data_IF_877049946853
#
_entry.id   IF_877049946853
#
_cell.length_a   1.000
_cell.length_b   1.000
_cell.length_c   1.000
_cell.angle_alpha   90.00
_cell.angle_beta   90.00
_cell.angle_gamma   90.00
#
_symmetry.space_group_name_H-M   'P 1'
#
loop_
_entity.id
_entity.type
_entity.pdbx_description
1 polymer ?
#
# COMPACT_ATOMS: atom_id res chain seq x y z
N UNK A 1 -4.55 1.85 21.89
CA UNK A 1 -3.97 0.92 20.82
C UNK A 1 -4.53 -0.34 20.12
N UNK A 2 -5.58 0.17 19.85
CA UNK A 2 -6.70 -0.84 18.95
C UNK A 2 -6.73 -0.80 17.57
N UNK A 3 -6.66 -1.43 16.47
CA UNK A 3 -6.17 -0.82 15.72
C UNK A 3 -5.16 -0.46 14.72
N UNK A 4 -4.21 -1.00 15.13
CA UNK A 4 -3.03 -1.34 13.86
C UNK A 4 -3.35 -2.38 13.18
N UNK A 5 -2.95 -1.62 12.01
CA UNK A 5 -3.68 -2.30 10.00
C UNK A 5 -3.54 -3.49 10.23
N UNK A 6 -4.19 -4.06 10.28
CA UNK A 6 -4.93 -5.75 10.36
C UNK A 6 -4.14 -6.51 9.26
N UNK A 7 -3.72 -7.61 9.31
CA UNK A 7 -2.48 -7.79 8.50
C UNK A 7 -3.13 -8.77 7.04
N UNK A 8 -4.49 -8.64 7.20
CA UNK A 8 -5.80 -8.90 6.07
C UNK A 8 -5.81 -7.64 5.19
N UNK A 9 -5.60 -6.62 5.99
CA UNK A 9 -5.91 -5.29 4.94
C UNK A 9 -4.62 -5.15 3.93
N UNK A 10 -3.76 -5.93 3.51
CA UNK A 10 -2.79 -5.47 2.31
C UNK A 10 -3.14 -7.38 1.61
N UNK A 11 -3.38 -8.01 1.48
CA UNK A 11 -4.37 -9.60 1.15
C UNK A 11 -3.62 -9.08 -0.47
N UNK A 12 -4.22 -8.11 -0.96
CA UNK A 12 -4.06 -7.88 -2.39
C UNK A 12 -2.65 -8.13 -2.60
N UNK A 13 -2.00 -7.36 -1.64
CA UNK A 13 -0.36 -7.23 -2.44
C UNK A 13 0.26 -8.30 -2.41
N UNK A 14 -0.14 -8.87 -1.18
CA UNK A 14 0.73 -10.40 -0.87
C UNK A 14 0.35 -11.38 -1.39
N UNK A 15 -1.08 -11.59 -2.37
CA UNK A 15 -1.06 -12.46 -3.36
C UNK A 15 -0.58 -12.40 -4.79
N UNK A 16 -0.66 -11.10 -4.99
CA UNK A 16 0.75 -10.17 -6.19
C UNK A 16 1.67 -10.64 -5.93
N UNK A 17 2.11 -10.44 -5.00
CA UNK A 17 3.76 -10.51 -4.82
C UNK A 17 4.03 -12.09 -5.07
N UNK A 18 3.70 -12.89 -4.25
CA UNK A 18 4.19 -14.50 -5.02
C UNK A 18 4.09 -14.08 -6.89
N UNK A 19 3.40 -13.43 -7.21
CA UNK A 19 3.20 -13.62 -8.62
C UNK A 19 4.79 -13.07 -9.30
N UNK A 20 5.15 -12.12 -8.72
CA UNK A 20 6.23 -11.31 -8.94
C UNK A 20 7.23 -12.02 -8.58
N UNK A 21 7.86 -13.04 -8.18
CA UNK A 21 8.84 -13.35 -7.49
C UNK A 21 9.84 -14.83 -8.43
N UNK A 22 11.34 -14.51 -8.75
CA UNK A 22 11.68 -15.70 -9.47
C UNK A 22 11.17 -17.08 -8.52
N UNK A 23 11.37 -18.08 -9.42
CA UNK A 23 10.38 -19.17 -9.64
C UNK A 23 11.18 -20.01 -7.67
N UNK A 24 12.42 -19.93 -7.01
CA UNK A 24 13.14 -20.19 -5.75
C UNK A 24 12.58 -19.65 -5.07
N UNK A 25 12.25 -18.16 -4.76
CA UNK A 25 11.59 -17.10 -4.16
C UNK A 25 9.91 -17.37 -4.45
N UNK A 26 9.71 -17.71 -5.37
CA UNK A 26 7.71 -17.87 -5.47
C UNK A 26 7.61 -19.24 -3.87
N UNK A 27 8.27 -20.21 -4.51
CA UNK A 27 7.74 -21.22 -4.09
C UNK A 27 8.50 -21.13 -2.35
N UNK A 28 9.28 -20.99 -1.86
CA UNK A 28 9.39 -20.40 -0.25
C UNK A 28 8.82 -19.48 -0.07
N UNK A 29 7.91 -18.18 -0.88
CA UNK A 29 7.15 -17.47 0.05
C UNK A 29 6.23 -18.04 -0.19
N UNK A 30 5.36 -18.94 -1.08
CA UNK A 30 4.21 -19.39 -0.74
C UNK A 30 4.17 -20.96 0.08
N UNK A 31 4.95 -21.64 -0.06
CA UNK A 31 5.20 -22.92 1.38
C UNK A 31 5.44 -22.18 2.28
N UNK A 32 5.84 -20.99 2.71
CA UNK A 32 6.06 -20.45 4.50
C UNK A 32 4.47 -19.45 4.13
N UNK A 33 3.74 -18.59 3.97
CA UNK A 33 3.05 -17.91 3.74
C UNK A 33 1.67 -18.71 3.99
N UNK A 34 1.73 -19.72 3.26
CA UNK A 34 0.08 -20.77 2.75
C UNK A 34 -0.51 -20.50 4.42
N UNK A 35 -0.12 -20.18 5.55
CA UNK A 35 -1.21 -20.94 6.57
C UNK A 35 -1.26 -19.15 7.36
N UNK A 36 -0.54 -18.17 7.42
CA UNK A 36 -0.73 -16.64 7.46
C UNK A 36 -1.81 -16.27 6.04
N UNK A 37 -1.38 -16.66 5.40
CA UNK A 37 -2.40 -15.90 4.04
C UNK A 37 -2.57 -17.24 2.98
N UNK A 38 -3.53 -17.33 3.25
CA UNK A 38 -4.21 -18.81 2.62
C UNK A 38 -4.38 -18.52 1.08
N UNK A 39 -4.33 -19.06 -0.09
CA UNK A 39 -4.37 -18.42 -1.77
C UNK A 39 -5.99 -18.16 -1.43
N UNK A 40 -6.02 -16.82 -2.10
CA UNK A 40 -7.01 -16.10 -1.76
C UNK A 40 -7.03 -15.05 -3.43
N UNK A 41 -7.81 -15.54 -4.08
CA UNK A 41 -8.07 -14.48 -5.06
C UNK A 41 -8.44 -13.43 -4.38
N UNK A 42 -7.89 -12.14 -5.71
CA UNK A 42 -8.09 -10.71 -4.98
C UNK A 42 -9.63 -10.13 -5.48
N UNK A 43 -10.70 -10.82 -4.23
CA UNK A 43 -11.90 -10.57 -4.49
C UNK A 43 -12.09 -8.48 -3.90
N UNK A 44 -13.13 -8.66 -4.37
CA UNK A 44 -13.86 -7.39 -4.31
C UNK A 44 -13.95 -7.03 -2.64
N UNK A 45 -14.05 -8.03 -2.47
CA UNK A 45 -13.79 -7.93 -1.18
C UNK A 45 -13.08 -7.25 -0.31
N UNK A 46 -11.29 -7.98 -0.18
CA UNK A 46 -10.16 -7.73 0.19
C UNK A 46 -9.70 -6.04 -0.73
N UNK A 47 -10.29 -5.90 -1.89
CA UNK A 47 -10.05 -4.00 -2.91
C UNK A 47 -10.86 -3.47 -1.37
N UNK A 48 -12.39 -4.22 -1.47
CA UNK A 48 -12.54 -2.78 -0.17
C UNK A 48 -11.91 -2.52 1.41
N UNK A 49 -11.47 -3.84 1.81
CA UNK A 49 -10.92 -3.77 3.04
C UNK A 49 -9.52 -3.04 2.86
N UNK A 50 -9.21 -3.02 1.75
CA UNK A 50 -7.57 -2.40 1.82
C UNK A 50 -7.95 -0.93 1.31
N UNK A 51 -8.90 -0.57 0.65
CA UNK A 51 -9.25 1.07 0.73
C UNK A 51 -9.61 1.25 1.82
N UNK A 52 -10.53 1.30 2.98
CA UNK A 52 -11.22 0.83 4.34
C UNK A 52 -9.55 1.25 5.18
N UNK A 53 -8.49 0.74 4.97
CA UNK A 53 -7.56 0.80 5.44
C UNK A 53 -6.47 2.19 5.21
N UNK A 54 -6.70 2.65 3.65
CA UNK A 54 -6.59 3.75 3.39
C UNK A 54 -7.52 5.07 3.65
N UNK A 55 -8.16 4.96 3.82
CA UNK A 55 -9.85 5.89 4.36
C UNK A 55 -8.86 6.13 6.03
N UNK A 56 -8.58 5.31 6.54
CA UNK A 56 -8.56 4.80 7.69
C UNK A 56 -7.08 5.94 7.92
N UNK A 57 -6.28 5.73 6.91
CA UNK A 57 -4.92 6.48 7.53
C UNK A 57 -5.28 7.75 7.01
N UNK A 58 -6.11 8.06 5.78
CA UNK A 58 -6.49 9.49 5.09
C UNK A 58 -6.80 10.54 6.28
N UNK A 59 -7.91 9.87 7.32
CA UNK A 59 -8.93 10.01 8.44
C UNK A 59 -7.57 10.72 9.82
N UNK A 60 -6.45 10.08 9.49
CA UNK A 60 -5.94 10.47 10.68
C UNK A 60 -5.22 11.88 10.15
N UNK A 61 -4.60 11.81 8.46
CA UNK A 61 -4.17 13.14 8.38
C UNK A 61 -4.58 14.30 8.12
N UNK A 62 -6.02 14.15 8.07
CA UNK A 62 -6.96 15.03 7.89
C UNK A 62 -7.47 15.95 9.01
N UNK A 63 -7.00 15.35 10.18
CA UNK A 63 -6.47 15.87 11.98
C UNK A 63 -5.39 16.86 11.73
N UNK A 64 -4.70 16.88 10.96
CA UNK A 64 -3.60 17.96 10.80
C UNK A 64 -4.13 19.44 10.34
N UNK A 65 -4.13 20.31 10.72
CA UNK A 65 -3.56 21.39 10.52
C UNK A 65 -2.87 22.26 9.54
N UNK A 66 -2.98 22.54 8.76
CA UNK A 66 -1.56 23.14 7.63
C UNK A 66 -1.99 22.79 6.52
N UNK A 67 -0.88 22.85 5.60
CA UNK A 67 -1.15 23.22 3.84
C UNK A 67 -0.05 21.90 3.55
N UNK A 68 0.22 21.31 4.23
CA UNK A 68 1.72 20.49 4.23
C UNK A 68 0.85 18.78 4.11
N UNK A 69 1.14 18.05 3.30
CA UNK A 69 0.34 16.63 3.39
C UNK A 69 1.03 15.28 3.99
N UNK A 70 2.10 15.90 4.62
CA UNK A 70 2.80 15.06 5.77
C UNK A 70 2.36 14.44 6.98
N UNK A 71 2.92 13.42 7.51
CA UNK A 71 2.13 12.78 9.33
C UNK A 71 2.38 13.72 9.92
N UNK A 72 3.27 14.54 9.96
CA UNK A 72 3.98 15.60 11.08
C UNK A 72 3.71 17.31 10.90
N UNK A 73 2.39 17.15 9.52
CA UNK A 73 2.38 18.31 9.13
C UNK A 73 3.54 18.85 8.26
N UNK A 74 4.37 19.93 8.72
CA UNK A 74 5.57 20.10 7.45
C UNK A 74 6.41 19.73 7.44
N UNK A 75 6.73 18.45 8.52
CA UNK A 75 8.38 17.87 8.52
C UNK A 75 7.83 16.26 8.00
N UNK A 76 8.76 16.20 7.18
CA UNK A 76 8.62 14.29 6.63
C UNK A 76 9.32 13.85 7.61
N UNK A 77 8.85 12.70 8.18
CA UNK A 77 8.76 11.82 8.98
C UNK A 77 8.59 10.59 8.88
N UNK A 78 9.04 9.46 9.65
CA UNK A 78 9.55 8.23 9.12
C UNK A 78 8.08 7.78 9.13
N UNK A 79 6.69 8.15 9.33
CA UNK A 79 5.71 7.63 9.37
C UNK A 79 5.20 7.84 7.82
N UNK A 80 5.77 9.06 7.04
CA UNK A 80 5.57 8.91 5.58
C UNK A 80 6.14 8.03 4.96
N UNK A 81 7.80 7.66 5.04
CA UNK A 81 7.61 6.53 4.44
C UNK A 81 7.40 4.88 4.62
N UNK A 82 6.27 4.70 5.71
CA UNK A 82 5.76 3.80 5.98
C UNK A 82 4.69 3.95 4.93
N UNK A 83 4.02 4.93 5.25
CA UNK A 83 2.69 4.77 4.14
C UNK A 83 2.79 4.56 2.21
N UNK A 84 4.86 5.34 2.29
CA UNK A 84 5.05 5.71 0.93
C UNK A 84 5.24 4.27 0.46
N UNK A 85 6.15 3.61 1.69
CA UNK A 85 6.51 2.13 1.00
C UNK A 85 5.44 1.00 0.67
N UNK A 86 4.37 1.10 1.27
CA UNK A 86 2.26 1.00 0.80
C UNK A 86 2.52 0.69 -0.26
N UNK A 87 2.50 2.32 -0.63
CA UNK A 87 1.91 2.51 -2.19
C UNK A 87 2.88 2.30 -3.64
N UNK A 88 4.37 2.29 -3.16
CA UNK A 88 5.22 1.50 -3.89
C UNK A 88 5.08 0.63 -4.36
N UNK A 89 5.03 -0.58 -2.97
CA UNK A 89 4.51 -1.62 -3.14
C UNK A 89 3.64 -1.90 -3.73
N UNK A 90 2.60 -1.95 -3.95
CA UNK A 90 1.00 -1.43 -4.98
C UNK A 90 1.98 -1.21 -6.22
N UNK A 91 2.53 0.04 -6.15
CA UNK A 91 2.29 0.52 -7.66
C UNK A 91 3.59 -0.67 -8.58
N UNK A 92 4.57 -1.28 -7.45
CA UNK A 92 5.55 -2.05 -8.47
C UNK A 92 5.04 -3.91 -8.81
N UNK A 93 4.49 -3.98 -7.98
CA UNK A 93 4.29 -5.25 -8.30
C UNK A 93 2.47 -5.37 -9.33
N UNK A 94 2.19 -4.40 -9.54
CA UNK A 94 0.38 -4.18 -10.25
C UNK A 94 1.04 -3.60 -11.69
N UNK A 95 2.46 -2.64 -11.55
CA UNK A 95 3.03 -1.63 -12.64
C UNK A 95 1.85 -0.90 -13.05
N UNK A 96 2.57 0.75 -13.29
CA UNK A 96 2.29 1.73 -13.33
C UNK A 96 1.30 2.15 -13.71
N UNK A 97 1.18 1.84 -15.06
CA UNK A 97 -0.14 1.75 -15.99
C UNK A 97 -1.06 0.38 -16.06
N UNK A 98 -1.02 0.11 -14.70
CA UNK A 98 -2.49 -1.02 -14.46
C UNK A 98 -3.60 -0.54 -14.19
N UNK A 99 -5.10 -1.20 -14.01
CA UNK A 99 -5.90 -0.97 -13.55
C UNK A 99 -5.66 -0.86 -12.04
N UNK A 100 -5.10 -1.81 -11.49
CA UNK A 100 -4.91 -1.93 -9.54
C UNK A 100 -4.21 -0.61 -9.90
N UNK A 101 -3.28 -0.12 -10.17
CA UNK A 101 -2.66 0.57 -9.56
C UNK A 101 -3.80 2.35 -9.72
N UNK A 102 -4.11 2.34 -10.79
CA UNK A 102 -4.94 3.60 -11.14
C UNK A 102 -5.85 3.67 -10.15
N UNK A 103 -6.91 2.53 -9.82
CA UNK A 103 -8.01 2.13 -8.16
C UNK A 103 -7.07 2.74 -7.25
N UNK A 104 -6.14 1.96 -7.29
CA UNK A 104 -5.46 2.89 -5.82
C UNK A 104 -5.34 4.47 -5.31
N UNK A 105 -4.24 4.67 -6.47
CA UNK A 105 -4.27 6.07 -6.87
C UNK A 105 -5.33 7.31 -6.82
N UNK A 106 -6.54 6.59 -7.30
CA UNK A 106 -7.88 6.87 -6.63
C UNK A 106 -8.56 7.46 -5.94
N UNK A 107 -7.89 6.42 -4.73
CA UNK A 107 -8.38 6.89 -3.57
C UNK A 107 -8.84 7.67 -2.77
N UNK A 108 -9.48 8.03 -1.86
CA UNK A 108 -9.79 9.54 -0.85
C UNK A 108 -9.52 10.42 -2.28
N UNK A 109 -9.99 10.74 -3.10
CA UNK A 109 -9.74 11.74 -3.91
C UNK A 109 -9.09 12.21 -5.16
N UNK A 110 -7.65 10.80 -4.88
CA UNK A 110 -6.61 10.75 -5.70
C UNK A 110 -5.54 11.28 -4.92
N UNK A 111 -5.51 11.59 -3.26
CA UNK A 111 -4.70 11.59 -2.01
C UNK A 111 -3.30 10.91 -2.44
N UNK A 112 -3.43 9.07 -2.54
CA UNK A 112 -2.67 8.51 -2.72
C UNK A 112 -1.75 8.61 -3.93
N UNK A 113 -2.47 8.43 -4.99
CA UNK A 113 -1.33 8.95 -6.30
C UNK A 113 -0.32 10.19 -6.23
N UNK A 114 -1.10 11.77 -5.70
CA UNK A 114 -0.33 12.65 -5.35
C UNK A 114 0.93 12.42 -4.23
N UNK A 115 1.01 11.56 -2.95
CA UNK A 115 1.30 11.08 -2.15
C UNK A 115 2.50 10.20 -2.34
N UNK A 116 2.15 9.20 -3.80
CA UNK A 116 3.03 8.35 -4.51
C UNK A 116 4.03 9.14 -5.29
N UNK A 117 3.63 10.07 -5.63
CA UNK A 117 4.29 10.89 -6.64
C UNK A 117 5.60 12.14 -5.31
N UNK A 118 4.92 12.80 -4.74
CA UNK A 118 5.62 13.66 -4.05
C UNK A 118 6.91 12.96 -3.35
N UNK A 119 7.17 11.54 -3.17
CA UNK A 119 8.10 10.98 -2.73
C UNK A 119 8.95 9.97 -3.79
N UNK A 120 8.62 10.25 -5.09
CA UNK A 120 9.14 9.73 -6.22
C UNK A 120 10.72 10.18 -6.18
N UNK A 121 10.91 11.26 -5.52
CA UNK A 121 12.67 11.84 -5.40
C UNK A 121 13.45 11.25 -4.75
N UNK A 122 12.54 10.13 -3.72
CA UNK A 122 13.46 9.28 -2.45
C UNK A 122 13.32 7.60 -3.17
N UNK A 123 12.55 7.38 -4.20
CA UNK A 123 12.85 6.11 -4.96
C UNK A 123 13.93 6.08 -6.11
N UNK A 124 15.46 5.97 -5.57
CA UNK A 124 16.27 6.18 -6.43
C UNK A 124 16.75 4.54 -6.02
N UNK A 125 16.67 3.65 -7.34
CA UNK A 125 17.32 2.55 -7.38
C UNK A 125 18.55 2.60 -8.05
N UNK A 126 19.34 2.38 -7.36
CA UNK A 126 21.27 2.84 -8.19
C UNK A 126 21.87 0.86 -8.78
#
# INVERSE_FOLDING_TARGET
MGEAVNPYTYMVYIHATAANLFEPSQKYFNETRKDDFPPLEASEKLWKKMEEAFDLISSWLDKNSGSYPYVMVETISYADFVIMSRLIWGKSLFGVDSPEWARIASWNGGRWGKYAKEFERYEIMS
#
